data_IF_233384020118
#
_entry.id   IF_233384020118
#
_cell.length_a   1.000
_cell.length_b   1.000
_cell.length_c   1.000
_cell.angle_alpha   90.00
_cell.angle_beta   90.00
_cell.angle_gamma   90.00
#
_symmetry.space_group_name_H-M   'P 1'
#
loop_
_entity.id
_entity.type
_entity.pdbx_description
1 polymer ?
#
# COMPACT_ATOMS: atom_id res chain seq x y z
N UNK A 1 60.86 -4.41 -34.37
CA UNK A 1 60.89 -4.57 -34.05
C UNK A 1 59.76 -4.21 -33.93
N UNK A 2 59.31 -4.51 -33.60
CA UNK A 2 58.86 -4.10 -32.93
C UNK A 2 58.12 -3.76 -32.23
N UNK A 3 57.90 -3.85 -31.74
CA UNK A 3 57.37 -3.80 -31.41
C UNK A 3 56.72 -3.51 -31.07
N UNK A 4 56.26 -3.36 -30.86
CA UNK A 4 55.47 -3.35 -30.50
C UNK A 4 55.13 -3.15 -29.70
N UNK A 5 55.21 -2.98 -29.82
CA UNK A 5 54.18 -2.81 -29.02
C UNK A 5 53.13 -2.14 -28.32
N UNK A 6 53.16 -2.44 -28.46
CA UNK A 6 52.83 -2.09 -28.20
C UNK A 6 51.46 -1.42 -27.43
N UNK A 7 50.82 -1.34 -26.85
CA UNK A 7 50.41 -0.96 -27.06
C UNK A 7 49.63 -0.80 -25.89
N UNK A 8 49.51 -1.14 -25.92
CA UNK A 8 48.67 -0.96 -25.33
C UNK A 8 47.91 -0.88 -24.79
N UNK A 9 47.74 -0.55 -24.48
CA UNK A 9 46.83 -0.33 -24.02
C UNK A 9 46.19 0.19 -22.91
N UNK A 10 45.79 0.71 -23.50
CA UNK A 10 45.05 1.11 -23.67
C UNK A 10 44.10 0.73 -22.62
N UNK A 11 43.83 0.67 -22.57
CA UNK A 11 42.78 0.75 -21.95
C UNK A 11 42.13 0.89 -21.32
N UNK A 12 41.89 1.10 -20.46
CA UNK A 12 41.75 1.31 -20.03
C UNK A 12 40.69 2.10 -19.69
N UNK A 13 40.63 2.33 -19.59
CA UNK A 13 39.61 2.07 -19.48
C UNK A 13 38.98 2.09 -18.95
N UNK A 14 38.38 2.49 -18.70
CA UNK A 14 38.33 2.87 -17.70
C UNK A 14 36.81 3.00 -17.44
N UNK A 15 36.49 3.09 -17.35
CA UNK A 15 35.66 3.29 -17.37
C UNK A 15 34.68 3.67 -16.42
N UNK A 16 34.35 3.56 -16.02
CA UNK A 16 34.02 4.22 -15.39
C UNK A 16 32.68 4.46 -15.37
N UNK A 17 32.24 4.94 -15.56
CA UNK A 17 30.98 4.44 -15.58
C UNK A 17 30.05 4.65 -14.60
N UNK A 18 30.31 3.70 -14.33
CA UNK A 18 29.16 3.20 -12.90
C UNK A 18 28.81 4.60 -12.02
N UNK A 19 29.48 5.73 -12.05
CA UNK A 19 29.08 6.41 -11.37
C UNK A 19 28.23 6.97 -11.54
N UNK A 20 27.72 6.96 -12.77
CA UNK A 20 26.14 7.86 -13.08
C UNK A 20 25.06 7.35 -12.34
N UNK A 21 24.93 6.05 -11.92
CA UNK A 21 24.06 5.97 -11.54
C UNK A 21 23.64 6.21 -9.81
N UNK A 22 24.65 6.66 -9.44
CA UNK A 22 24.34 6.96 -7.59
C UNK A 22 23.77 8.64 -8.12
N UNK A 23 23.92 9.39 -9.22
CA UNK A 23 23.37 10.50 -9.56
C UNK A 23 22.40 11.17 -9.51
N UNK A 24 21.20 9.82 -9.58
CA UNK A 24 19.96 9.81 -9.68
C UNK A 24 19.31 10.11 -7.77
N UNK A 25 18.26 11.07 -8.02
CA UNK A 25 18.22 12.07 -6.67
C UNK A 25 17.38 10.44 -5.94
N UNK A 26 17.64 10.42 -4.80
CA UNK A 26 17.15 9.36 -3.92
C UNK A 26 15.84 10.37 -3.48
N UNK A 27 15.23 11.42 -3.97
CA UNK A 27 14.24 12.25 -3.09
C UNK A 27 13.62 11.48 -2.39
N UNK A 28 12.69 10.15 -2.88
CA UNK A 28 11.63 9.94 -2.52
C UNK A 28 12.10 8.80 -0.96
N UNK A 29 13.33 8.04 -1.14
CA UNK A 29 13.46 7.38 0.22
C UNK A 29 14.00 8.02 1.33
N UNK A 30 14.02 9.36 1.25
CA UNK A 30 14.30 10.33 2.42
C UNK A 30 13.13 10.10 2.99
N UNK A 31 11.23 10.46 2.84
CA UNK A 31 10.25 10.30 3.15
C UNK A 31 9.92 9.22 3.85
N UNK A 32 10.24 8.32 2.87
CA UNK A 32 9.59 7.05 3.81
C UNK A 32 10.47 6.53 4.43
N UNK A 33 12.22 6.89 4.76
CA UNK A 33 13.15 6.03 6.08
C UNK A 33 12.05 6.65 7.30
N UNK A 34 11.41 8.63 7.26
CA UNK A 34 11.59 8.60 8.52
C UNK A 34 10.30 7.82 8.49
N UNK A 35 9.38 7.99 7.83
CA UNK A 35 7.89 6.93 8.51
C UNK A 35 8.38 6.06 9.07
N UNK A 36 9.31 5.15 8.21
CA UNK A 36 9.51 3.66 8.79
C UNK A 36 9.90 3.22 10.39
N UNK A 37 10.78 5.02 10.68
CA UNK A 37 11.18 4.97 11.68
C UNK A 37 10.21 5.46 12.71
N UNK A 38 9.26 6.02 12.33
CA UNK A 38 8.07 6.50 13.28
C UNK A 38 7.53 5.24 14.23
N UNK A 39 7.27 5.49 15.70
CA UNK A 39 6.99 4.26 16.06
C UNK A 39 5.38 3.86 15.84
N UNK A 40 4.94 3.04 15.85
CA UNK A 40 3.54 2.12 15.31
C UNK A 40 2.77 3.24 16.09
N UNK A 41 2.59 3.41 17.15
CA UNK A 41 1.76 3.96 18.16
C UNK A 41 1.30 5.47 17.06
N UNK A 42 2.47 6.24 17.17
CA UNK A 42 2.17 7.31 16.76
C UNK A 42 1.43 7.39 15.38
N UNK A 43 1.91 6.50 14.42
CA UNK A 43 1.63 6.76 13.14
C UNK A 43 0.32 6.21 13.08
N UNK A 44 -0.26 4.98 14.02
CA UNK A 44 -1.59 4.66 13.98
C UNK A 44 -2.30 5.57 14.07
N UNK A 45 -2.04 6.68 15.36
CA UNK A 45 -2.88 7.84 15.56
C UNK A 45 -2.90 9.06 14.17
N UNK A 46 -1.67 9.02 13.92
CA UNK A 46 -1.74 10.39 13.28
C UNK A 46 -3.05 9.83 11.92
N UNK A 47 -2.60 8.59 11.56
CA UNK A 47 -3.72 7.88 10.48
C UNK A 47 -5.04 7.84 10.53
N UNK A 48 -5.52 7.52 12.24
CA UNK A 48 -6.47 7.49 12.41
C UNK A 48 -7.27 9.38 12.61
N UNK A 49 -6.21 10.05 12.90
CA UNK A 49 -6.70 11.62 12.84
C UNK A 49 -7.01 11.99 11.26
N UNK A 50 -6.40 11.33 10.78
CA UNK A 50 -6.79 12.00 9.12
C UNK A 50 -7.94 10.89 8.29
N UNK A 51 -8.11 10.47 9.11
CA UNK A 51 -9.51 9.25 8.59
C UNK A 51 -10.57 9.98 8.32
N UNK A 52 -11.48 9.65 6.85
CA UNK A 52 -12.40 10.15 6.11
C UNK A 52 -13.60 10.03 6.67
N UNK A 53 -14.54 10.71 6.47
CA UNK A 53 -15.58 11.24 7.41
C UNK A 53 -16.55 9.72 6.80
N UNK A 54 -17.05 9.06 8.37
CA UNK A 54 -18.13 7.85 8.14
C UNK A 54 -19.55 8.65 8.39
N UNK A 55 -20.31 7.89 7.27
CA UNK A 55 -21.66 8.48 6.90
C UNK A 55 -22.18 8.10 8.54
N UNK A 56 -23.15 8.67 9.22
CA UNK A 56 -23.49 8.65 10.62
C UNK A 56 -24.10 7.64 11.00
N UNK A 57 -24.94 6.56 9.76
CA UNK A 57 -25.38 5.34 9.93
C UNK A 57 -24.87 4.30 9.68
N UNK A 58 -23.49 4.31 9.41
CA UNK A 58 -22.55 3.05 9.42
C UNK A 58 -21.87 2.95 10.20
N UNK A 59 -22.57 1.72 11.00
CA UNK A 59 -21.17 0.99 11.81
C UNK A 59 -20.66 0.00 12.13
N UNK A 60 -20.26 -0.45 10.45
CA UNK A 60 -19.80 -1.45 10.61
C UNK A 60 -20.08 -2.93 10.56
N UNK A 61 -21.44 -2.96 10.85
CA UNK A 61 -22.10 -4.27 11.11
C UNK A 61 -22.89 -4.49 9.54
N UNK A 62 -22.61 -3.73 8.83
CA UNK A 62 -23.28 -3.82 7.36
C UNK A 62 -22.22 -4.94 6.84
N UNK A 63 -20.99 -5.12 7.17
CA UNK A 63 -20.53 -6.45 6.31
C UNK A 63 -21.11 -7.64 6.77
N UNK A 64 -20.78 -8.65 5.77
CA UNK A 64 -20.82 -9.92 5.94
C UNK A 64 -20.54 -11.02 7.15
N UNK A 65 -20.78 -11.97 7.46
CA UNK A 65 -20.24 -12.92 8.78
C UNK A 65 -18.71 -13.03 8.75
N UNK A 66 -18.73 -13.38 6.97
CA UNK A 66 -16.73 -13.87 6.83
C UNK A 66 -16.13 -12.41 6.97
N UNK A 67 -16.33 -11.39 6.63
CA UNK A 67 -15.48 -10.22 6.91
C UNK A 67 -15.61 -10.42 8.04
N UNK A 68 -17.13 -10.05 9.31
CA UNK A 68 -16.54 -9.69 10.30
C UNK A 68 -15.96 -10.49 11.26
N UNK A 69 -15.85 -12.19 10.99
CA UNK A 69 -14.89 -12.66 11.77
C UNK A 69 -13.49 -12.61 11.12
N UNK A 70 -13.16 -12.22 10.28
CA UNK A 70 -11.43 -11.95 9.92
C UNK A 70 -10.89 -11.01 10.78
N UNK A 71 -12.11 -9.70 10.40
CA UNK A 71 -11.60 -8.62 11.32
C UNK A 71 -11.48 -9.00 12.98
N UNK A 72 -12.35 -10.06 13.53
CA UNK A 72 -12.14 -10.12 14.95
C UNK A 72 -10.75 -10.30 15.53
N UNK A 73 -9.76 -10.84 14.45
CA UNK A 73 -8.33 -11.03 15.10
C UNK A 73 -7.54 -9.59 15.45
N UNK A 74 -8.18 -8.54 15.30
CA UNK A 74 -7.47 -6.97 15.31
C UNK A 74 -8.04 -6.59 16.85
N UNK A 75 -7.18 -5.82 17.42
CA UNK A 75 -7.67 -5.25 18.87
C UNK A 75 -9.32 -4.70 18.67
N UNK A 76 -9.79 -4.41 19.34
CA UNK A 76 -11.67 -4.02 19.58
C UNK A 76 -11.50 -2.40 18.50
N UNK A 77 -10.57 -1.65 19.38
CA UNK A 77 -10.55 -0.26 18.83
C UNK A 77 -10.89 -0.48 17.18
N UNK A 78 -9.61 -1.02 16.58
CA UNK A 78 -8.97 -1.36 15.14
C UNK A 78 -10.34 -1.85 14.78
N UNK A 79 -10.85 -3.06 15.06
CA UNK A 79 -12.28 -3.78 14.52
C UNK A 79 -13.22 -2.73 14.18
N UNK A 80 -13.86 -1.75 15.01
CA UNK A 80 -14.63 -1.34 14.40
C UNK A 80 -14.47 -0.42 13.57
N UNK A 81 -13.26 0.65 13.57
CA UNK A 81 -12.56 1.39 12.58
C UNK A 81 -12.54 1.11 11.22
N UNK A 82 -11.93 -0.52 11.20
CA UNK A 82 -11.42 -0.69 10.09
C UNK A 82 -13.07 -1.77 9.28
N UNK A 83 -14.46 -2.00 10.34
CA UNK A 83 -15.43 -2.57 9.45
C UNK A 83 -15.94 -0.94 8.74
N UNK A 84 -15.58 -0.04 9.39
CA UNK A 84 -16.30 1.24 9.40
C UNK A 84 -15.95 1.60 7.92
N UNK A 85 -15.09 1.63 7.83
CA UNK A 85 -14.23 1.96 6.68
C UNK A 85 -14.66 1.34 5.45
N UNK A 86 -14.32 -0.11 5.48
CA UNK A 86 -14.74 -0.98 4.31
C UNK A 86 -16.18 -0.92 4.42
N UNK A 87 -16.91 -1.09 5.21
CA UNK A 87 -18.46 -0.60 4.68
C UNK A 87 -18.75 0.24 3.98
N UNK A 88 -17.77 1.31 4.22
CA UNK A 88 -18.36 2.60 3.52
C UNK A 88 -17.58 2.52 2.26
N UNK A 89 -16.62 2.39 1.87
CA UNK A 89 -16.42 1.23 0.51
C UNK A 89 -16.89 0.80 -0.21
N UNK A 90 -17.76 0.00 0.38
CA UNK A 90 -18.67 -0.88 -0.19
C UNK A 90 -20.20 -0.29 -0.50
N UNK A 91 -20.48 0.79 0.14
CA UNK A 91 -21.45 1.75 -0.03
C UNK A 91 -21.36 2.35 -1.12
N UNK A 92 -20.12 3.23 -1.61
CA UNK A 92 -19.75 3.93 -2.19
C UNK A 92 -19.03 3.24 -3.64
N UNK A 93 -18.73 2.22 -3.41
CA UNK A 93 -18.21 1.39 -4.52
C UNK A 93 -18.84 1.81 -6.19
N UNK A 94 -19.90 1.57 -6.53
CA UNK A 94 -20.80 2.13 -7.96
C UNK A 94 -21.07 3.19 -7.87
N UNK A 95 -21.30 4.39 -6.22
CA UNK A 95 -22.05 5.66 -6.48
C UNK A 95 -20.68 6.80 -6.65
N UNK A 96 -18.90 6.31 -5.81
CA UNK A 96 -18.76 7.35 -6.18
C UNK A 96 -17.63 6.52 -5.84
N UNK A 97 -16.47 5.80 -6.92
CA UNK A 97 -15.49 5.07 -7.19
C UNK A 97 -13.99 5.77 -6.16
N UNK A 98 -14.23 6.70 -6.60
CA UNK A 98 -13.24 7.63 -5.69
C UNK A 98 -12.76 7.58 -4.29
N UNK A 99 -14.12 8.10 -3.96
CA UNK A 99 -14.42 7.74 -1.81
C UNK A 99 -14.48 6.74 -1.76
N UNK A 100 -14.70 5.57 -2.63
CA UNK A 100 -14.88 4.17 -2.20
C UNK A 100 -13.05 3.84 -1.99
N UNK A 101 -12.35 3.97 -3.27
CA UNK A 101 -10.91 3.80 -2.80
C UNK A 101 -10.42 4.57 -1.89
N UNK A 102 -10.74 5.63 -1.17
CA UNK A 102 -10.36 6.55 -0.30
C UNK A 102 -10.42 5.81 1.17
N UNK A 103 -11.41 5.75 0.85
CA UNK A 103 -12.30 4.06 2.65
C UNK A 103 -11.36 3.33 2.29
N UNK A 104 -11.32 2.84 1.76
CA UNK A 104 -10.37 1.52 1.46
C UNK A 104 -9.48 1.42 1.74
N UNK A 105 -8.81 2.59 1.04
CA UNK A 105 -6.88 2.29 1.57
C UNK A 105 -6.73 3.11 3.00
N UNK A 106 -7.69 3.73 3.62
CA UNK A 106 -7.53 4.21 5.02
C UNK A 106 -7.41 2.77 5.84
N UNK A 107 -8.53 1.91 5.30
CA UNK A 107 -8.26 0.77 6.06
C UNK A 107 -7.68 -0.25 6.09
N UNK A 108 -7.08 -0.24 4.77
CA UNK A 108 -5.57 -1.15 4.24
C UNK A 108 -4.53 -0.74 5.29
N UNK A 109 -4.12 1.00 5.57
CA UNK A 109 -3.11 1.58 6.19
C UNK A 109 -3.36 1.05 8.03
N UNK A 110 -4.94 0.73 8.38
CA UNK A 110 -5.04 -0.10 10.30
C UNK A 110 -4.85 -1.37 9.51
N UNK A 111 -5.41 -2.19 8.80
CA UNK A 111 -4.93 -3.58 8.94
C UNK A 111 -4.96 -4.16 7.34
N UNK A 112 -4.02 -3.49 7.03
CA UNK A 112 -3.58 -4.19 5.41
C UNK A 112 -2.67 -5.93 5.87
N UNK A 113 -2.67 -6.41 6.45
CA UNK A 113 -2.67 -7.78 6.64
C UNK A 113 -3.53 -8.62 6.97
N UNK A 114 -4.66 -8.10 6.35
CA UNK A 114 -5.81 -9.35 6.33
C UNK A 114 -6.19 -9.51 4.70
N UNK A 115 -6.28 -10.67 4.47
CA UNK A 115 -6.96 -10.35 3.34
C UNK A 115 -7.88 -10.04 2.61
N UNK A 116 -9.10 -10.05 3.57
CA UNK A 116 -10.23 -9.33 3.39
C UNK A 116 -9.96 -7.65 2.87
N UNK A 117 -8.91 -6.87 3.44
CA UNK A 117 -8.67 -5.58 3.47
C UNK A 117 -8.37 -5.66 2.15
N UNK A 118 -7.31 -6.64 1.75
CA UNK A 118 -6.24 -6.27 0.24
C UNK A 118 -7.79 -6.47 -0.84
N UNK A 119 -8.54 -7.56 -0.45
CA UNK A 119 -9.75 -7.76 -1.50
C UNK A 119 -10.55 -6.33 -1.88
N UNK A 120 -10.95 -5.82 -0.72
CA UNK A 120 -11.37 -4.19 -0.94
C UNK A 120 -10.80 -3.59 -1.47
N UNK A 121 -9.83 -3.10 -1.21
CA UNK A 121 -8.69 -2.30 -1.91
C UNK A 121 -8.66 -2.68 -3.29
N UNK A 122 -8.62 -4.04 -3.15
CA UNK A 122 -8.49 -4.12 -5.61
C UNK A 122 -9.65 -4.28 -5.97
N UNK A 123 -10.75 -4.16 -5.10
CA UNK A 123 -12.18 -4.15 -5.97
C UNK A 123 -12.13 -2.65 -5.82
N UNK A 124 -11.97 -1.84 -5.13
CA UNK A 124 -12.13 0.12 -5.07
C UNK A 124 -10.80 -0.15 -6.05
N UNK A 125 -9.73 -0.08 -6.27
CA UNK A 125 -9.03 0.04 -7.16
C UNK A 125 -9.60 0.01 -8.89
N UNK A 126 -10.35 -1.53 -8.84
CA UNK A 126 -10.68 -1.83 -9.91
C UNK A 126 -11.80 -1.12 -10.32
N UNK A 127 -12.35 -0.28 -9.53
CA UNK A 127 -13.89 0.57 -9.96
C UNK A 127 -13.24 1.39 -10.54
N UNK A 128 -11.92 2.07 -10.14
CA UNK A 128 -11.19 3.48 -10.52
C UNK A 128 -10.45 3.29 -11.59
N UNK A 129 -10.56 2.04 -12.45
CA UNK A 129 -9.98 1.51 -13.28
C UNK A 129 -8.60 1.51 -13.16
N UNK A 130 -7.84 1.19 -12.09
CA UNK A 130 -6.73 1.14 -11.70
C UNK A 130 -6.26 -0.33 -11.80
N UNK A 131 -5.65 -0.81 -13.06
CA UNK A 131 -6.25 -2.24 -13.00
C UNK A 131 -4.84 -3.02 -12.45
N UNK A 132 -3.51 -2.23 -12.53
CA UNK A 132 -2.26 -2.62 -12.25
C UNK A 132 -2.47 -2.89 -10.63
N UNK A 133 -3.05 -1.11 -9.70
CA UNK A 133 -2.82 -1.50 -8.63
C UNK A 133 -4.04 -2.81 -8.18
N UNK A 134 -4.94 -2.56 -8.87
CA UNK A 134 -5.95 -3.87 -8.51
C UNK A 134 -6.16 -5.44 -8.72
N UNK A 135 -4.57 -5.77 -9.31
CA UNK A 135 -4.23 -6.86 -9.14
C UNK A 135 -2.83 -7.09 -8.16
N UNK A 136 -2.18 -6.42 -7.94
CA UNK A 136 -1.37 -5.96 -6.90
C UNK A 136 -2.00 -6.55 -5.69
N UNK A 137 -3.11 -5.75 -5.17
CA UNK A 137 -4.05 -5.93 -4.24
C UNK A 137 -4.29 -7.17 -4.21
N UNK A 138 -4.75 -7.66 -5.84
CA UNK A 138 -5.65 -9.20 -5.65
C UNK A 138 -4.51 -10.50 -5.04
N UNK A 139 -3.24 -10.03 -5.64
CA UNK A 139 -2.15 -11.09 -5.61
C UNK A 139 -1.43 -11.46 -3.87
N UNK A 140 -1.51 -9.77 -3.12
CA UNK A 140 -1.47 -9.36 -1.79
C UNK A 140 -2.59 -10.41 -1.02
N UNK A 141 -4.04 -10.37 -1.20
CA UNK A 141 -4.86 -10.97 -0.74
C UNK A 141 -4.50 -12.47 -0.60
N UNK A 142 -4.33 -12.84 -1.98
CA UNK A 142 -3.95 -14.46 -1.86
C UNK A 142 -3.09 -14.80 -1.50
N UNK A 143 -1.79 -13.67 -1.06
CA UNK A 143 -0.67 -14.66 -0.20
C UNK A 143 -1.42 -14.57 1.19
N UNK A 144 -1.26 -13.71 1.49
CA UNK A 144 -2.03 -13.70 2.66
C UNK A 144 -3.39 -14.54 3.04
N UNK A 145 -4.28 -14.72 2.12
CA UNK A 145 -5.10 -15.84 2.48
C UNK A 145 -4.22 -17.20 2.87
N UNK A 146 -3.22 -17.58 2.11
CA UNK A 146 -2.47 -19.02 2.56
C UNK A 146 -1.75 -18.70 3.50
N UNK A 147 -1.68 -17.98 4.40
CA UNK A 147 -1.10 -17.78 5.09
C UNK A 147 -1.37 -18.35 6.52
#
# INVERSE_FOLDING_TARGET
LGDSDSPRRYGNSDQPSSRSRSDFPRKFDTPRRFREDEPRRERDQRIRGNAPVIDKDVTGDELGPELTAELKSLPVGLTISVAQHLAMSERYLSINSELALVHALHAKALAGRLACVREIVGVAYYANENWSSALNEFRAARRLAKS
#
